data_IF_269299094068
#
_entry.id   IF_269299094068
#
_cell.length_a   1.000
_cell.length_b   1.000
_cell.length_c   1.000
_cell.angle_alpha   90.00
_cell.angle_beta   90.00
_cell.angle_gamma   90.00
#
_symmetry.space_group_name_H-M   'P 1'
#
loop_
_entity.id
_entity.type
_entity.pdbx_description
1 polymer ?
#
# COMPACT_ATOMS: atom_id res chain seq x y z
N UNK A 1 -4.87 -7.30 -9.82
CA UNK A 1 -4.33 -6.18 -8.98
C UNK A 1 -5.41 -4.91 -8.67
N UNK A 2 -6.16 -4.81 -10.06
CA UNK A 2 -7.75 -3.59 -9.74
C UNK A 2 -8.68 -3.78 -9.05
N UNK A 3 -8.71 -5.19 -9.00
CA UNK A 3 -9.95 -5.69 -7.85
C UNK A 3 -9.81 -5.78 -6.28
N UNK A 4 -8.68 -5.51 -6.23
CA UNK A 4 -7.94 -5.31 -5.06
C UNK A 4 -7.69 -4.32 -4.95
N UNK A 5 -7.40 -3.47 -5.86
CA UNK A 5 -7.39 -1.77 -5.26
C UNK A 5 -9.04 -1.46 -5.18
N UNK A 6 -9.79 -1.40 -5.96
CA UNK A 6 -11.17 -1.09 -5.97
C UNK A 6 -11.27 -1.77 -4.49
N UNK A 7 -11.70 -3.23 -4.51
CA UNK A 7 -12.13 -3.27 -2.71
C UNK A 7 -11.28 -2.83 -1.26
N UNK A 8 -9.77 -2.38 -1.82
CA UNK A 8 -9.12 -1.64 -0.72
C UNK A 8 -9.63 -0.29 -0.63
N UNK A 9 -9.70 0.85 -1.70
CA UNK A 9 -10.23 1.78 -1.66
C UNK A 9 -11.81 1.90 -1.12
N UNK A 10 -12.96 1.07 -1.13
CA UNK A 10 -13.97 1.10 -0.75
C UNK A 10 -13.99 0.57 0.49
N UNK A 11 -12.82 -0.11 1.48
CA UNK A 11 -12.69 -0.81 2.35
C UNK A 11 -12.11 0.75 3.51
N UNK A 12 -10.77 1.54 3.07
CA UNK A 12 -10.33 2.65 3.37
C UNK A 12 -11.79 3.67 3.63
N UNK A 13 -12.54 4.35 2.49
CA UNK A 13 -13.82 4.82 3.11
C UNK A 13 -14.46 4.46 4.19
N UNK A 14 -14.78 3.22 4.12
CA UNK A 14 -15.97 2.77 4.88
C UNK A 14 -15.30 2.94 6.11
N UNK A 15 -13.60 2.59 6.43
CA UNK A 15 -13.14 2.99 7.61
C UNK A 15 -12.88 4.25 8.29
N UNK A 16 -12.51 5.15 7.47
CA UNK A 16 -12.68 6.60 7.60
C UNK A 16 -13.95 6.83 8.34
N UNK A 17 -15.41 6.43 7.80
CA UNK A 17 -16.94 6.96 8.08
C UNK A 17 -16.67 6.32 9.50
N UNK A 18 -16.68 5.17 9.71
CA UNK A 18 -16.89 4.08 11.02
C UNK A 18 -16.08 4.85 12.21
N UNK A 19 -14.66 5.08 12.00
CA UNK A 19 -13.87 5.31 13.37
C UNK A 19 -13.41 6.85 13.05
N UNK A 20 -14.09 7.80 12.24
CA UNK A 20 -13.57 9.22 12.07
C UNK A 20 -12.44 9.81 11.93
N UNK A 21 -11.52 9.03 11.34
CA UNK A 21 -10.00 9.26 11.10
C UNK A 21 -9.99 10.17 9.29
N UNK A 22 -9.03 10.85 10.01
CA UNK A 22 -8.63 11.90 8.95
C UNK A 22 -6.98 11.23 7.86
N UNK A 23 -6.83 10.13 8.39
CA UNK A 23 -6.12 9.79 7.57
C UNK A 23 -6.16 8.04 7.44
N UNK A 24 -6.10 7.23 6.54
CA UNK A 24 -6.22 5.83 6.12
C UNK A 24 -5.29 5.45 5.27
N UNK A 25 -4.89 4.09 5.43
CA UNK A 25 -3.71 3.36 4.70
C UNK A 25 -4.31 2.23 4.00
N UNK A 26 -3.66 2.27 2.94
CA UNK A 26 -4.20 1.08 1.87
C UNK A 26 -2.74 0.02 1.70
N UNK A 27 -2.34 -1.30 1.60
CA UNK A 27 -1.45 -1.84 0.85
C UNK A 27 -2.36 -2.76 0.66
N UNK A 28 -1.95 -2.92 -1.69
CA UNK A 28 -2.66 -3.92 -1.96
C UNK A 28 -1.28 -4.64 -2.38
N UNK A 29 -0.68 -6.04 -2.97
CA UNK A 29 -0.01 -6.81 -2.99
C UNK A 29 0.25 -8.25 -3.76
N UNK A 30 0.25 -8.52 -4.80
CA UNK A 30 0.34 -10.08 -4.71
C UNK A 30 1.74 -10.80 -4.58
N UNK A 31 2.30 -9.75 -3.67
CA UNK A 31 3.80 -10.06 -3.55
C UNK A 31 5.28 -10.31 -4.44
N UNK A 32 4.50 -9.74 -5.02
CA UNK A 32 5.50 -9.08 -6.34
C UNK A 32 5.15 -7.58 -6.72
N UNK A 33 3.75 -7.47 -7.03
CA UNK A 33 3.40 -6.08 -7.08
C UNK A 33 3.36 -5.38 -5.98
N UNK A 34 3.52 -4.37 -5.26
CA UNK A 34 3.00 -3.30 -4.23
C UNK A 34 2.43 -2.19 -5.06
N UNK A 35 0.81 -2.32 -4.07
CA UNK A 35 0.65 -0.98 -4.43
C UNK A 35 0.01 0.05 -2.61
N UNK A 36 0.62 0.96 -2.38
CA UNK A 36 0.94 1.64 -1.18
C UNK A 36 -0.08 2.77 -1.55
N UNK A 37 -1.15 3.19 -0.69
CA UNK A 37 -1.98 4.41 -0.83
C UNK A 37 -2.29 4.83 0.89
N UNK A 38 -2.46 6.00 0.62
CA UNK A 38 -2.22 7.12 1.67
C UNK A 38 -3.91 7.80 1.10
N UNK A 39 -5.14 7.39 2.12
CA UNK A 39 -6.35 8.56 1.92
C UNK A 39 -6.09 9.37 2.97
N UNK A 40 -6.06 10.83 2.57
CA UNK A 40 -6.47 11.85 3.60
C UNK A 40 -7.34 12.75 3.00
N UNK A 41 -7.83 13.61 4.30
CA UNK A 41 -9.64 14.42 3.46
C UNK A 41 -9.54 15.17 2.27
N UNK A 42 -8.42 15.82 1.81
CA UNK A 42 -8.58 15.89 0.49
C UNK A 42 -7.80 15.54 -0.75
N UNK A 43 -7.02 14.32 -0.37
CA UNK A 43 -6.12 13.84 -1.80
C UNK A 43 -5.41 12.59 -1.29
N UNK A 44 -5.93 11.52 -2.01
CA UNK A 44 -5.49 10.34 -2.17
C UNK A 44 -3.67 10.02 -2.87
N UNK A 45 -2.80 9.68 -1.92
CA UNK A 45 -1.54 9.37 -2.75
C UNK A 45 -1.07 7.89 -2.76
N UNK A 46 -1.08 7.35 -3.68
CA UNK A 46 -1.10 6.56 -4.43
C UNK A 46 0.94 6.16 -5.05
N UNK A 47 1.15 4.68 -4.54
CA UNK A 47 2.84 4.50 -5.02
C UNK A 47 2.75 2.79 -5.39
N UNK A 48 3.57 2.63 -6.58
CA UNK A 48 3.70 1.61 -7.04
C UNK A 48 5.20 1.60 -7.33
N UNK A 49 5.55 0.35 -6.67
CA UNK A 49 6.92 -0.35 -6.63
C UNK A 49 6.60 -2.15 -7.14
N UNK A 50 7.52 -2.56 -7.66
CA UNK A 50 7.93 -4.15 -7.72
C UNK A 50 8.92 -4.76 -7.21
N UNK A 51 8.68 -5.41 -6.47
CA UNK A 51 9.83 -6.21 -5.37
C UNK A 51 10.99 -6.84 -6.40
N UNK A 52 12.38 -6.18 -6.39
CA UNK A 52 13.01 -7.09 -7.09
C UNK A 52 13.41 -8.67 -6.85
N UNK A 53 13.53 -9.80 -8.16
CA UNK A 53 13.68 -10.81 -7.95
C UNK A 53 15.09 -11.40 -8.19
N UNK A 54 15.77 -11.88 -7.44
CA UNK A 54 16.90 -13.12 -8.35
C UNK A 54 16.75 -15.02 -8.47
N UNK A 55 16.42 -14.92 -9.66
CA UNK A 55 16.20 -16.89 -10.02
C UNK A 55 14.73 -16.99 -9.08
N UNK A 56 14.31 -16.21 -9.38
CA UNK A 56 12.45 -16.32 -8.18
C UNK A 56 12.37 -15.95 -7.01
N UNK A 57 13.68 -15.54 -5.96
CA UNK A 57 13.57 -15.25 -4.84
C UNK A 57 13.69 -13.93 -4.30
N UNK A 58 13.00 -13.22 -3.57
CA UNK A 58 13.04 -11.68 -3.10
C UNK A 58 14.65 -11.62 -2.35
N UNK A 59 15.43 -10.49 -3.18
CA UNK A 59 16.00 -9.65 -2.79
C UNK A 59 16.26 -9.16 -1.41
N UNK A 60 17.06 -9.23 -0.48
CA UNK A 60 17.13 -8.55 0.77
C UNK A 60 16.99 -7.11 0.19
N UNK A 61 17.26 -6.71 -0.31
CA UNK A 61 17.39 -4.86 -1.30
C UNK A 61 16.31 -4.64 -0.95
N UNK A 62 15.80 -5.72 -1.65
CA UNK A 62 14.10 -5.35 -2.47
C UNK A 62 13.08 -5.57 -1.13
N UNK A 63 13.40 -6.75 -0.32
CA UNK A 63 12.50 -6.29 1.12
C UNK A 63 12.58 -5.13 1.91
N UNK A 64 14.36 -4.82 2.18
CA UNK A 64 14.16 -3.70 2.76
C UNK A 64 14.10 -2.26 1.97
N UNK A 65 13.72 -2.57 1.19
CA UNK A 65 12.87 -1.40 0.53
C UNK A 65 11.43 -1.28 0.40
N UNK A 66 10.71 -2.75 0.46
CA UNK A 66 9.37 -2.68 0.90
C UNK A 66 9.04 -2.33 2.10
N UNK A 67 9.90 -2.84 3.28
CA UNK A 67 9.14 -2.38 5.07
C UNK A 67 9.95 -1.20 4.48
N UNK A 68 10.94 -0.26 4.41
CA UNK A 68 11.32 1.05 4.31
C UNK A 68 10.09 1.96 4.04
N UNK A 69 8.89 1.45 2.76
CA UNK A 69 7.93 2.36 2.19
C UNK A 69 7.23 1.78 3.59
N UNK A 70 6.83 0.80 3.97
CA UNK A 70 5.48 0.54 5.09
C UNK A 70 5.97 1.25 6.29
N UNK A 71 7.02 1.60 6.43
CA UNK A 71 7.27 2.24 7.52
C UNK A 71 7.50 3.87 7.32
N UNK A 72 7.62 4.38 6.14
CA UNK A 72 7.59 5.67 5.88
C UNK A 72 5.92 5.86 5.17
N UNK A 73 5.07 4.87 5.56
CA UNK A 73 3.53 5.30 5.52
C UNK A 73 3.33 5.84 6.71
N UNK A 74 3.95 5.35 7.58
CA UNK A 74 3.45 5.83 9.25
C UNK A 74 4.11 6.90 9.52
N UNK A 75 4.50 7.30 9.13
CA UNK A 75 5.53 8.53 8.90
C UNK A 75 4.95 10.14 8.52
#
# INVERSE_FOLDING_TARGET
MLQGLVQNVTGLEALVDVEDLSVVYGIVTNFLEWKFLISEDERVRQQECTLPLTDTIPTFKGLKEIVGKIYAMLQ
#
